data_IF_245399863162
#
_entry.id   IF_245399863162
#
_cell.length_a   1.000
_cell.length_b   1.000
_cell.length_c   1.000
_cell.angle_alpha   90.00
_cell.angle_beta   90.00
_cell.angle_gamma   90.00
#
_symmetry.space_group_name_H-M   'P 1'
#
loop_
_entity.id
_entity.type
_entity.pdbx_description
1 polymer ?
#
# COMPACT_ATOMS: atom_id res chain seq x y z
N UNK A 1 2.20 0.60 11.14
CA UNK A 1 1.14 0.07 10.01
C UNK A 1 0.15 -1.22 11.44
N UNK A 2 -1.35 -0.67 11.23
CA UNK A 2 -2.20 -1.68 12.26
C UNK A 2 -3.07 -2.41 11.24
N UNK A 3 -2.64 -3.73 11.82
CA UNK A 3 -3.88 -5.21 11.73
C UNK A 3 -5.28 -4.48 12.41
N UNK A 4 -5.90 -6.27 12.21
CA UNK A 4 -7.37 -6.29 13.20
C UNK A 4 -7.61 -6.35 13.85
N UNK A 5 -6.35 -6.80 15.03
CA UNK A 5 -6.84 -7.39 16.50
C UNK A 5 -5.89 -5.79 17.34
N UNK A 6 -5.92 -5.23 17.25
CA UNK A 6 -4.81 -4.04 17.71
C UNK A 6 -3.61 -4.48 17.72
N UNK A 7 -2.87 -5.14 17.11
CA UNK A 7 -1.54 -5.42 16.41
C UNK A 7 -1.36 -4.25 15.56
N UNK A 8 0.14 -4.30 15.47
CA UNK A 8 0.76 -3.56 15.37
C UNK A 8 2.22 -3.88 14.36
N UNK A 9 2.67 -3.27 12.78
CA UNK A 9 3.77 -3.84 12.31
C UNK A 9 4.57 -2.64 11.86
N UNK A 10 5.58 -2.92 11.95
CA UNK A 10 6.78 -1.33 10.85
C UNK A 10 6.24 -1.36 9.74
N UNK A 11 6.11 -0.11 9.70
CA UNK A 11 5.79 0.94 8.27
C UNK A 11 7.34 0.58 7.84
N UNK A 12 6.62 0.81 5.97
CA UNK A 12 8.00 0.59 5.39
C UNK A 12 8.52 -1.19 5.05
N UNK A 13 7.68 -2.01 5.41
CA UNK A 13 7.60 -3.07 5.62
C UNK A 13 6.77 -3.86 4.50
N UNK A 14 6.52 -5.19 3.70
CA UNK A 14 5.94 -6.05 3.12
C UNK A 14 4.61 -6.41 4.11
N UNK A 15 5.29 -6.85 5.12
CA UNK A 15 3.81 -7.83 6.20
C UNK A 15 3.08 -6.39 6.86
N UNK A 16 4.05 -4.88 6.97
CA UNK A 16 2.85 -3.71 7.49
C UNK A 16 1.80 -3.47 6.39
N UNK A 17 2.84 -3.56 5.10
CA UNK A 17 1.47 -3.28 3.95
C UNK A 17 0.42 -4.57 3.79
N UNK A 18 1.09 -5.47 3.89
CA UNK A 18 -0.74 -6.94 4.08
C UNK A 18 -1.02 -6.38 4.99
N UNK A 19 -0.67 -6.85 6.13
CA UNK A 19 -1.62 -6.95 7.65
C UNK A 19 -2.30 -5.42 7.48
N UNK A 20 -2.04 -4.15 7.31
CA UNK A 20 -3.00 -3.38 7.14
C UNK A 20 -4.11 -3.42 5.91
N UNK A 21 -3.87 -4.16 4.77
CA UNK A 21 -4.92 -4.13 3.69
C UNK A 21 -5.51 -5.16 3.74
N UNK A 22 -4.96 -6.50 4.47
CA UNK A 22 -6.19 -7.40 4.60
C UNK A 22 -6.82 -7.27 6.10
N UNK A 23 -6.58 -5.83 6.55
CA UNK A 23 -7.69 -5.89 7.63
C UNK A 23 -8.77 -5.07 7.44
N UNK A 24 -8.49 -4.04 6.44
CA UNK A 24 -9.55 -3.79 5.78
C UNK A 24 -10.75 -4.34 4.76
N UNK A 25 -10.12 -5.35 4.22
CA UNK A 25 -10.71 -6.60 3.60
C UNK A 25 -11.48 -7.59 4.22
N UNK A 26 -10.99 -7.88 5.48
CA UNK A 26 -11.51 -8.68 6.49
C UNK A 26 -13.01 -8.03 7.15
N UNK A 27 -12.67 -6.49 7.16
CA UNK A 27 -13.55 -5.71 7.91
C UNK A 27 -12.70 -5.24 9.38
N UNK A 28 -12.76 -3.69 10.10
CA UNK A 28 -12.97 -3.47 11.27
C UNK A 28 -14.01 -3.49 12.04
N UNK A 29 -14.72 -3.89 13.16
CA UNK A 29 -15.33 -3.46 14.27
C UNK A 29 -14.74 -2.26 14.77
N UNK A 30 -15.83 -1.58 14.48
CA UNK A 30 -15.92 0.03 15.15
C UNK A 30 -17.04 0.15 16.34
N UNK A 31 -17.31 0.15 17.22
CA UNK A 31 -18.20 0.31 18.26
C UNK A 31 -19.42 -0.57 17.82
N UNK A 32 -19.38 -1.40 16.97
CA UNK A 32 -20.28 -2.84 16.66
C UNK A 32 -20.66 -2.66 15.06
N UNK A 33 -20.38 -1.45 14.33
CA UNK A 33 -20.42 -1.17 13.72
C UNK A 33 -19.20 -2.09 12.78
N UNK A 34 -18.94 -3.06 11.48
CA UNK A 34 -18.08 -3.67 10.35
C UNK A 34 -17.90 -2.71 9.70
N UNK A 35 -16.53 -1.91 9.58
CA UNK A 35 -16.09 -1.25 8.53
C UNK A 35 -15.31 -2.28 7.24
N UNK A 36 -15.84 -2.45 6.20
CA UNK A 36 -15.20 -3.62 5.25
C UNK A 36 -14.96 -2.73 4.12
N UNK A 37 -13.87 -2.72 3.53
CA UNK A 37 -13.25 -1.95 2.30
C UNK A 37 -12.86 -3.46 1.31
N UNK A 38 -13.49 -3.75 0.27
CA UNK A 38 -12.92 -5.21 -0.39
C UNK A 38 -11.89 -4.74 -1.33
N UNK A 39 -10.81 -5.65 -1.81
CA UNK A 39 -9.45 -5.11 -2.57
C UNK A 39 -9.77 -4.70 -3.34
N UNK A 40 -10.94 -4.78 -4.51
CA UNK A 40 -11.00 -4.09 -5.80
C UNK A 40 -11.45 -2.50 -5.55
N UNK A 41 -12.01 -2.23 -3.93
CA UNK A 41 -12.25 -0.58 -3.66
C UNK A 41 -11.20 -0.39 -2.51
N UNK A 42 -9.49 -0.92 -2.56
CA UNK A 42 -8.68 -0.46 -2.04
C UNK A 42 -7.47 0.44 -3.00
N UNK A 43 -6.61 1.53 -2.35
CA UNK A 43 -6.03 1.84 -3.09
C UNK A 43 -4.71 2.32 -1.93
N UNK A 44 -3.73 1.14 -1.39
CA UNK A 44 -2.89 1.33 -0.54
C UNK A 44 -1.74 2.93 -1.50
N UNK A 45 -1.78 3.79 -0.02
CA UNK A 45 -0.98 4.93 -0.14
C UNK A 45 0.45 4.53 0.20
N UNK A 46 1.42 5.06 -0.06
CA UNK A 46 3.02 4.96 -0.18
C UNK A 46 4.02 6.02 -0.25
N UNK A 47 5.05 6.60 0.08
CA UNK A 47 5.58 7.48 0.02
C UNK A 47 6.43 7.36 -1.38
N UNK A 48 6.53 8.34 -2.17
CA UNK A 48 6.98 8.03 -3.76
C UNK A 48 8.72 7.74 -3.70
N UNK A 49 9.10 8.46 -2.49
CA UNK A 49 11.11 7.77 -1.96
C UNK A 49 10.69 8.53 -0.76
N UNK A 50 12.35 8.14 0.11
CA UNK A 50 12.80 8.17 1.29
C UNK A 50 12.18 9.61 1.62
N UNK A 51 12.35 10.37 0.84
CA UNK A 51 12.29 12.01 1.67
C UNK A 51 10.78 12.09 1.69
N UNK A 52 9.69 11.52 0.86
CA UNK A 52 8.43 12.11 0.95
C UNK A 52 7.83 11.35 2.38
N UNK A 53 8.75 10.67 3.32
CA UNK A 53 7.80 10.41 4.79
C UNK A 53 8.21 9.46 4.99
N UNK A 54 8.13 9.05 6.47
CA UNK A 54 8.11 7.57 6.75
C UNK A 54 7.12 6.37 6.63
N UNK A 55 7.80 5.36 6.12
CA UNK A 55 7.02 4.24 5.43
C UNK A 55 7.14 4.10 4.07
N UNK A 56 8.69 4.75 3.81
CA UNK A 56 8.76 4.23 1.79
C UNK A 56 9.26 2.70 2.43
N UNK A 57 8.82 2.14 0.68
CA UNK A 57 9.33 0.78 0.21
C UNK A 57 9.86 0.77 -1.04
N UNK A 58 10.98 0.39 -0.82
CA UNK A 58 11.54 0.13 -2.33
C UNK A 58 10.78 -0.32 -3.41
N UNK A 59 10.73 0.17 -4.53
CA UNK A 59 10.41 -0.50 -6.47
C UNK A 59 10.50 -2.10 -5.71
N UNK A 60 11.17 -2.70 -5.25
CA UNK A 60 11.14 -4.20 -5.14
C UNK A 60 10.47 -4.80 -4.04
N UNK A 61 10.25 -3.95 -2.98
CA UNK A 61 9.24 -4.23 -2.11
C UNK A 61 8.12 -3.81 -2.07
N UNK A 62 7.40 -2.74 -2.85
CA UNK A 62 6.37 -2.75 -3.77
C UNK A 62 6.03 -3.37 -4.66
N UNK A 63 6.83 -4.01 -5.39
CA UNK A 63 6.81 -5.50 -6.60
C UNK A 63 6.20 -6.25 -5.32
N UNK A 64 6.79 -6.79 -4.38
CA UNK A 64 6.39 -8.11 -3.69
C UNK A 64 5.42 -7.90 -2.92
N UNK A 65 4.84 -6.86 -2.17
CA UNK A 65 3.90 -6.76 -1.82
C UNK A 65 2.38 -6.58 -2.92
N UNK A 66 2.33 -6.02 -4.20
CA UNK A 66 1.59 -5.85 -5.10
C UNK A 66 1.70 -7.37 -5.15
N UNK A 67 2.44 -8.20 -5.81
CA UNK A 67 2.22 -9.43 -6.54
C UNK A 67 1.84 -10.39 -5.46
N UNK A 68 1.63 -10.18 -3.79
CA UNK A 68 0.43 -11.02 -3.54
C UNK A 68 -0.49 -10.81 -3.55
N UNK A 69 -1.24 -9.41 -3.96
CA UNK A 69 -2.22 -9.44 -4.40
C UNK A 69 -2.95 -9.72 -5.76
N UNK A 70 -1.79 -9.56 -6.51
CA UNK A 70 -1.78 -9.94 -8.20
C UNK A 70 -2.57 -9.05 -8.65
N UNK A 71 -3.92 -8.85 -9.25
CA UNK A 71 -4.67 -7.74 -9.63
C UNK A 71 -6.15 -7.33 -8.76
N UNK A 72 -5.88 -7.64 -7.51
CA UNK A 72 -6.98 -7.80 -7.08
C UNK A 72 -7.31 -6.39 -5.97
N UNK A 73 -5.88 -5.74 -6.21
CA UNK A 73 -6.43 -4.37 -5.95
C UNK A 73 -6.34 -3.42 -6.47
N UNK A 74 -7.31 -2.18 -6.72
CA UNK A 74 -8.10 -1.35 -7.60
C UNK A 74 -6.59 -0.40 -7.80
N UNK A 75 -5.56 -0.41 -6.80
CA UNK A 75 -3.95 0.51 -7.69
C UNK A 75 -3.13 0.68 -6.45
N UNK A 76 -2.24 1.73 -6.48
CA UNK A 76 -1.74 2.18 -5.54
C UNK A 76 -1.84 4.03 -5.50
N UNK A 77 -1.69 4.25 -4.79
CA UNK A 77 -1.63 6.30 -4.73
C UNK A 77 -0.13 5.80 -3.92
N UNK A 78 0.18 7.29 -4.27
CA UNK A 78 1.73 7.61 -3.51
C UNK A 78 1.41 9.47 -3.25
N UNK A 79 1.99 9.76 -2.22
CA UNK A 79 2.78 11.29 -1.68
C UNK A 79 3.97 11.32 -2.32
N UNK A 80 4.50 11.48 -3.31
CA UNK A 80 3.72 12.60 -4.10
C UNK A 80 4.25 12.15 -5.87
N UNK A 81 3.27 12.99 -6.89
CA UNK A 81 3.64 13.17 -8.33
C UNK A 81 4.93 14.24 -8.67
N UNK A 82 5.11 15.09 -7.65
CA UNK A 82 6.27 15.67 -7.82
C UNK A 82 7.90 14.94 -6.56
N UNK A 83 7.42 14.30 -5.46
CA UNK A 83 8.21 13.88 -4.69
C UNK A 83 8.79 12.61 -6.04
N UNK A 84 8.03 11.87 -6.54
CA UNK A 84 8.27 10.64 -7.50
C UNK A 84 9.04 11.00 -9.05
N UNK A 85 8.85 12.31 -9.45
CA UNK A 85 9.59 13.02 -10.62
C UNK A 85 10.34 13.18 -10.26
N UNK A 86 10.71 14.14 -9.04
CA UNK A 86 12.57 14.46 -8.63
C UNK A 86 13.33 13.12 -8.66
N UNK A 87 12.32 11.93 -8.57
CA UNK A 87 13.66 10.87 -8.53
C UNK A 87 13.10 9.45 -10.02
N UNK A 88 13.36 10.36 -11.00
CA UNK A 88 12.98 9.65 -12.34
C UNK A 88 12.02 9.15 -12.66
N UNK A 89 10.88 9.10 -11.91
CA UNK A 89 9.56 7.97 -11.85
C UNK A 89 9.80 6.87 -11.26
N UNK A 90 10.45 6.31 -10.62
CA UNK A 90 11.12 4.97 -9.89
C UNK A 90 9.59 4.57 -9.07
N UNK A 91 8.79 5.09 -8.92
CA UNK A 91 7.46 4.46 -8.02
C UNK A 91 6.59 4.21 -8.97
N UNK A 92 6.46 5.22 -9.97
CA UNK A 92 4.94 5.57 -10.93
C UNK A 92 5.22 4.37 -12.10
N UNK A 93 6.51 4.36 -12.80
CA UNK A 93 7.13 3.45 -13.77
C UNK A 93 7.07 2.22 -13.26
N UNK A 94 7.61 1.61 -11.79
CA UNK A 94 7.29 0.18 -11.60
C UNK A 94 6.08 0.33 -11.20
N UNK A 95 5.19 0.79 -10.85
CA UNK A 95 3.60 0.12 -10.92
C UNK A 95 2.84 0.51 -11.96
N UNK A 96 3.12 1.26 -12.71
CA UNK A 96 2.52 1.26 -13.85
C UNK A 96 2.63 -0.01 -14.81
N UNK A 97 4.87 -0.50 -14.70
CA UNK A 97 4.42 -1.88 -15.01
C UNK A 97 4.04 -3.25 -14.82
N UNK A 98 3.67 -3.02 -13.32
CA UNK A 98 3.19 -4.03 -12.53
C UNK A 98 1.65 -4.12 -12.91
N UNK A 99 0.51 -3.05 -13.09
CA UNK A 99 -0.28 -3.29 -13.86
C UNK A 99 -0.56 -3.28 -15.27
N UNK A 100 0.39 -3.64 -15.65
CA UNK A 100 0.25 -3.79 -17.59
C UNK A 100 -0.08 -2.43 -18.25
N UNK A 101 -0.25 -0.93 -17.87
CA UNK A 101 -0.82 -0.43 -18.24
C UNK A 101 0.39 1.46 -19.17
#
# INVERSE_FOLDING_TARGET
>A
MYGCSGDSYSAGTVQGFTAQTDCLNKGLVVQGTTIKVPYDKQVPGLPAQSGAGGGYMSPSLVSQAWRHYGTGLKGLMTWSINWDGSKNWTFGDNVKALQGR
#
